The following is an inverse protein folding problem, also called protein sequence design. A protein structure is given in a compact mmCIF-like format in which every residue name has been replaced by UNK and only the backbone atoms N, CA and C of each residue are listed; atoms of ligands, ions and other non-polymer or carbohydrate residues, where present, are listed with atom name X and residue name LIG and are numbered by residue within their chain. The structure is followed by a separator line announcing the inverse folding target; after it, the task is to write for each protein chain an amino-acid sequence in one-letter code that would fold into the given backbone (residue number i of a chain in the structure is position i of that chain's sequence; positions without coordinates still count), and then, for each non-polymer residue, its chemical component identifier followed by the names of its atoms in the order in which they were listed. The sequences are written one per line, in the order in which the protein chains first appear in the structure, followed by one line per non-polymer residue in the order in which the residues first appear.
data_IF_206971723841
#
_entry.id   IF_206971723841
#
_cell.length_a   1.000
_cell.length_b   1.000
_cell.length_c   1.000
_cell.angle_alpha   90.00
_cell.angle_beta   90.00
_cell.angle_gamma   90.00
#
_symmetry.space_group_name_H-M   'P 1'
#
loop_
_entity.id
_entity.type
_entity.pdbx_description
1 polymer ?
#
# COMPACT_ATOMS: atom_id res chain seq x y z
N UNK A 1 35.85 -6.33 -1.54
CA UNK A 1 34.66 -6.79 -1.18
C UNK A 1 33.96 -5.99 -2.55
N UNK A 2 33.78 -5.04 -3.30
CA UNK A 2 32.89 -4.27 -4.33
C UNK A 2 32.97 -5.12 -5.89
N UNK A 3 33.97 -5.48 -5.69
CA UNK A 3 34.46 -6.10 -7.62
C UNK A 3 34.02 -7.38 -6.92
N UNK A 4 34.10 -7.89 -6.25
CA UNK A 4 33.31 -9.82 -5.76
C UNK A 4 32.02 -9.52 -6.19
N UNK A 5 31.27 -8.37 -5.74
CA UNK A 5 29.95 -8.30 -5.46
C UNK A 5 29.48 -8.47 -7.04
N UNK A 6 29.91 -7.41 -7.72
CA UNK A 6 29.49 -7.09 -9.19
C UNK A 6 29.74 -8.33 -9.85
N UNK A 7 30.32 -9.20 -9.77
CA UNK A 7 30.86 -10.10 -10.40
C UNK A 7 30.17 -11.68 -10.31
N UNK A 8 29.30 -11.78 -9.24
CA UNK A 8 28.34 -12.35 -8.38
C UNK A 8 26.75 -12.00 -9.08
N UNK A 9 26.62 -10.71 -9.08
CA UNK A 9 25.20 -9.92 -9.83
C UNK A 9 25.48 -10.61 -11.59
N UNK A 10 26.32 -10.35 -11.84
CA UNK A 10 26.77 -10.34 -13.30
C UNK A 10 26.50 -12.49 -13.74
N UNK A 11 26.66 -13.01 -12.84
CA UNK A 11 26.90 -14.53 -12.78
C UNK A 11 25.32 -14.79 -12.88
N UNK A 12 24.96 -14.74 -12.10
CA UNK A 12 23.48 -14.59 -11.70
C UNK A 12 22.40 -14.53 -13.26
N UNK A 13 22.99 -13.34 -13.72
CA UNK A 13 22.36 -13.11 -14.62
C UNK A 13 22.79 -13.76 -15.97
N UNK A 14 24.06 -14.39 -15.99
CA UNK A 14 24.46 -15.32 -16.80
C UNK A 14 24.26 -16.54 -16.79
N UNK A 15 23.82 -17.04 -15.33
CA UNK A 15 23.09 -18.85 -15.24
C UNK A 15 21.71 -18.74 -15.78
N UNK A 16 20.86 -17.62 -15.44
CA UNK A 16 19.75 -17.49 -16.21
C UNK A 16 19.50 -17.62 -18.01
N UNK A 17 20.54 -17.25 -18.88
CA UNK A 17 20.63 -17.55 -20.25
C UNK A 17 21.38 -18.62 -20.37
N UNK A 18 22.21 -19.94 -19.75
CA UNK A 18 22.82 -20.44 -19.88
C UNK A 18 22.14 -22.32 -19.41
N UNK A 19 21.48 -21.96 -19.42
CA UNK A 19 20.53 -23.64 -18.98
C UNK A 19 19.68 -24.12 -19.80
N UNK A 20 20.21 -24.61 -21.09
CA UNK A 20 18.83 -25.56 -22.10
C UNK A 20 18.51 -26.77 -21.03
N UNK A 21 17.32 -26.58 -20.72
CA UNK A 21 16.94 -28.14 -21.07
C UNK A 21 16.20 -28.36 -19.40
N UNK A 22 16.32 -27.84 -18.48
CA UNK A 22 15.17 -27.94 -17.02
C UNK A 22 13.94 -27.41 -17.77
N UNK A 23 13.04 -28.38 -17.30
CA UNK A 23 11.44 -28.42 -17.14
C UNK A 23 11.19 -28.12 -16.11
N UNK A 24 11.49 -26.83 -15.94
CA UNK A 24 10.55 -26.13 -14.82
C UNK A 24 9.16 -26.65 -14.61
N UNK A 25 8.55 -26.71 -13.27
CA UNK A 25 7.36 -27.29 -13.21
C UNK A 25 6.26 -25.70 -13.06
N UNK A 26 5.62 -25.82 -14.25
CA UNK A 26 5.01 -24.73 -13.98
C UNK A 26 3.54 -24.08 -12.88
N UNK A 27 4.76 -23.58 -11.78
CA UNK A 27 3.96 -22.51 -11.22
C UNK A 27 3.97 -21.57 -11.22
N UNK A 28 2.56 -21.12 -11.82
CA UNK A 28 2.10 -19.91 -12.14
C UNK A 28 2.24 -18.94 -10.75
N UNK A 29 2.89 -17.52 -10.58
CA UNK A 29 3.47 -17.15 -9.44
C UNK A 29 2.00 -16.24 -9.45
N UNK A 30 1.14 -16.04 -10.16
CA UNK A 30 -0.03 -15.55 -9.56
C UNK A 30 -0.30 -14.16 -10.47
N UNK A 31 0.47 -14.27 -10.88
CA UNK A 31 0.21 -12.86 -12.00
C UNK A 31 -0.74 -12.67 -12.87
N UNK A 32 -0.62 -13.86 -13.71
CA UNK A 32 -2.35 -13.68 -14.53
C UNK A 32 -3.36 -13.45 -13.64
N UNK A 33 -3.42 -13.79 -12.54
CA UNK A 33 -4.65 -14.07 -11.92
C UNK A 33 -4.98 -12.59 -11.51
N UNK A 34 -3.63 -12.10 -10.72
CA UNK A 34 -3.33 -10.36 -10.33
C UNK A 34 -4.10 -9.56 -11.45
N UNK A 35 -3.16 -9.75 -12.79
CA UNK A 35 -3.81 -8.84 -13.77
C UNK A 35 -5.66 -9.26 -13.95
N UNK A 36 -5.84 -10.70 -14.07
CA UNK A 36 -7.41 -10.67 -14.41
C UNK A 36 -8.10 -10.08 -12.82
N UNK A 37 -7.83 -10.30 -11.81
CA UNK A 37 -8.32 -9.66 -10.79
C UNK A 37 -8.05 -7.67 -10.75
N UNK A 38 -7.40 -7.34 -10.79
CA UNK A 38 -7.38 -6.05 -11.33
C UNK A 38 -8.44 -5.59 -12.46
N UNK A 39 -8.06 -5.84 -13.58
CA UNK A 39 -9.39 -6.06 -14.65
C UNK A 39 -10.89 -6.34 -14.31
N UNK A 40 -10.96 -6.85 -13.63
CA UNK A 40 -12.36 -7.07 -12.99
C UNK A 40 -12.94 -5.79 -12.09
N UNK A 41 -12.01 -5.70 -11.19
CA UNK A 41 -12.49 -4.37 -10.57
C UNK A 41 -12.03 -3.23 -10.79
N UNK A 42 -11.32 -2.61 -11.81
CA UNK A 42 -10.92 -1.27 -11.92
C UNK A 42 -11.08 -1.39 -13.25
N UNK A 43 -10.89 -0.08 -13.80
CA UNK A 43 -11.03 -0.03 -15.91
C UNK A 43 -9.80 0.65 -15.93
N UNK A 44 -9.26 -0.04 -16.97
CA UNK A 44 -8.19 -0.08 -17.67
C UNK A 44 -8.16 0.37 -18.67
N UNK A 45 -7.92 2.05 -19.15
CA UNK A 45 -8.20 2.49 -20.97
C UNK A 45 -7.35 1.87 -21.69
N UNK A 46 -8.22 1.06 -22.45
CA UNK A 46 -7.78 0.61 -23.74
C UNK A 46 -6.55 1.51 -24.72
N UNK A 47 -6.68 2.73 -24.80
CA UNK A 47 -5.36 3.20 -25.17
C UNK A 47 -4.02 2.85 -23.99
N UNK A 48 -3.73 2.43 -23.01
CA UNK A 48 -2.58 1.84 -22.09
C UNK A 48 -2.57 0.24 -22.21
N UNK A 49 -1.83 0.77 -23.41
CA UNK A 49 -1.28 -0.83 -24.16
C UNK A 49 0.13 -1.54 -23.76
N UNK A 50 0.81 -0.48 -22.93
CA UNK A 50 2.13 -1.07 -22.71
C UNK A 50 2.17 -1.52 -21.50
N UNK A 51 2.68 -2.61 -21.20
CA UNK A 51 2.50 -3.43 -20.18
C UNK A 51 3.59 -3.97 -18.81
N UNK A 52 3.85 -3.78 -17.90
CA UNK A 52 5.17 -3.92 -17.09
C UNK A 52 4.43 -4.34 -15.83
N UNK A 53 5.48 -4.70 -15.16
CA UNK A 53 5.22 -5.67 -13.83
C UNK A 53 6.67 -5.81 -12.72
N UNK A 54 6.34 -5.79 -11.58
CA UNK A 54 7.14 -6.11 -10.92
C UNK A 54 6.30 -6.77 -9.83
N UNK A 55 7.08 -7.68 -8.89
CA UNK A 55 6.77 -8.51 -7.63
C UNK A 55 8.47 -8.04 -6.59
N UNK A 56 7.40 -8.56 -5.49
CA UNK A 56 7.84 -8.53 -4.32
C UNK A 56 6.97 -9.36 -2.81
N UNK A 57 8.05 -10.65 -2.90
CA UNK A 57 7.34 -10.89 -1.41
C UNK A 57 8.55 -10.98 -0.36
N UNK A 58 7.37 -11.05 0.82
CA UNK A 58 7.63 -10.93 2.10
C UNK A 58 6.72 -12.03 3.26
N UNK A 59 6.90 -12.48 4.06
CA UNK A 59 6.66 -13.10 4.55
C UNK A 59 5.20 -14.28 4.25
N UNK A 60 5.62 -14.95 3.19
CA UNK A 60 4.73 -15.59 2.52
C UNK A 60 3.53 -14.69 1.47
N UNK A 61 3.71 -13.87 1.64
CA UNK A 61 2.57 -12.94 0.68
C UNK A 61 3.29 -12.32 -0.64
N UNK A 62 2.99 -12.45 -2.07
CA UNK A 62 3.63 -11.78 -2.89
C UNK A 62 2.78 -10.47 -2.98
N UNK A 63 3.23 -9.39 -3.56
CA UNK A 63 3.01 -8.02 -3.71
C UNK A 63 3.20 -8.10 -5.13
N UNK A 64 2.43 -7.57 -6.32
CA UNK A 64 2.45 -7.53 -7.54
C UNK A 64 2.02 -5.92 -7.91
N UNK A 65 3.12 -5.31 -8.42
CA UNK A 65 2.85 -4.04 -9.03
C UNK A 65 2.93 -3.94 -10.34
N UNK A 66 1.58 -3.83 -11.01
CA UNK A 66 1.31 -3.81 -12.42
C UNK A 66 1.26 -2.13 -13.21
N UNK A 67 1.49 -1.97 -14.52
CA UNK A 67 1.36 -0.46 -15.15
C UNK A 67 0.94 -1.02 -16.30
N UNK A 68 -0.10 -0.13 -16.24
CA UNK A 68 -0.39 -0.12 -17.95
C UNK A 68 0.21 1.40 -18.53
N UNK A 69 0.78 1.79 -19.08
CA UNK A 69 0.83 2.79 -20.03
C UNK A 69 0.47 3.07 -21.43
N UNK A 70 0.12 4.80 -21.77
CA UNK A 70 0.06 4.66 -23.10
C UNK A 70 1.07 4.51 -24.12
N UNK A 71 0.88 4.44 -25.26
CA UNK A 71 2.58 4.33 -25.86
C UNK A 71 2.99 5.54 -26.20
N UNK A 72 4.48 6.11 -25.69
CA UNK A 72 5.11 7.42 -26.38
C UNK A 72 5.05 8.12 -24.77
N UNK A 73 5.62 9.19 -25.04
CA UNK A 73 6.17 10.32 -23.52
C UNK A 73 4.88 11.47 -23.72
N UNK A 74 3.62 11.37 -24.19
CA UNK A 74 2.37 11.59 -24.06
C UNK A 74 1.37 11.00 -23.69
N UNK A 75 0.85 10.95 -22.24
CA UNK A 75 -0.13 9.48 -22.51
C UNK A 75 -0.46 9.56 -20.80
N UNK A 76 -0.61 8.67 -20.41
CA UNK A 76 -1.67 8.13 -19.25
C UNK A 76 -0.89 6.66 -18.39
N UNK A 77 -0.83 6.77 -17.60
CA UNK A 77 -0.31 5.63 -16.74
C UNK A 77 -1.06 5.38 -15.32
N UNK A 78 -1.57 3.82 -15.54
CA UNK A 78 -2.40 3.27 -14.48
C UNK A 78 -0.87 2.20 -13.46
N UNK A 79 -1.32 2.76 -12.72
CA UNK A 79 -0.49 1.94 -11.60
C UNK A 79 -1.54 1.03 -10.20
N UNK A 80 -1.10 -0.16 -9.99
CA UNK A 80 -1.85 -1.09 -9.16
C UNK A 80 -1.22 -2.07 -8.59
N UNK A 81 -1.28 -1.83 -6.95
CA UNK A 81 -0.53 -2.54 -6.09
C UNK A 81 -1.61 -3.58 -5.56
N UNK A 82 -1.21 -5.06 -6.02
CA UNK A 82 -2.07 -5.78 -5.71
C UNK A 82 -1.21 -7.13 -4.27
N UNK A 83 -1.96 -7.57 -3.86
CA UNK A 83 -1.33 -9.08 -3.14
C UNK A 83 -1.78 -9.96 -4.36
N UNK A 84 -0.76 -11.00 -3.48
CA UNK A 84 -1.40 -12.85 -3.49
C UNK A 84 -2.61 -13.27 -3.26
N UNK A 85 -3.45 -12.43 -1.96
CA UNK A 85 -4.94 -12.64 -1.75
C UNK A 85 -5.69 -11.86 -2.57
N UNK A 86 -5.27 -11.28 -4.06
CA UNK A 86 -6.33 -10.19 -4.71
C UNK A 86 -6.88 -9.23 -4.00
N UNK A 87 -6.23 -8.65 -2.59
CA UNK A 87 -6.51 -7.46 -2.10
C UNK A 87 -5.65 -6.28 -2.69
N UNK A 88 -6.66 -5.06 -3.51
CA UNK A 88 -6.42 -3.76 -4.53
C UNK A 88 -5.49 -3.03 -2.72
N UNK A 89 -4.45 -2.79 -3.15
CA UNK A 89 -3.73 -1.53 -2.05
C UNK A 89 -3.27 -0.72 -2.55
N UNK A 90 -3.25 -0.26 -3.40
CA UNK A 90 -2.69 0.92 -3.95
C UNK A 90 -3.14 0.99 -5.98
N UNK A 91 -4.06 2.02 -6.30
CA UNK A 91 -4.40 2.38 -7.45
C UNK A 91 -3.65 3.97 -7.68
N UNK A 92 -3.17 4.23 -8.88
CA UNK A 92 -3.14 5.40 -9.41
C UNK A 92 -3.25 5.79 -10.65
N UNK A 93 -3.67 6.51 -11.23
CA UNK A 93 -3.80 6.79 -12.38
C UNK A 93 -3.46 8.28 -12.67
N UNK A 94 -2.72 8.32 -13.67
CA UNK A 94 -1.86 9.70 -13.97
C UNK A 94 -2.19 9.86 -15.72
N UNK A 95 -2.26 10.76 -16.48
CA UNK A 95 -2.28 11.60 -17.71
C UNK A 95 -1.42 13.10 -17.47
N UNK A 96 -0.36 12.61 -18.34
CA UNK A 96 0.39 13.68 -18.62
C UNK A 96 0.18 15.07 -18.98
N UNK A 97 -0.97 14.85 -19.92
CA UNK A 97 -1.37 15.99 -20.73
C UNK A 97 -2.16 16.83 -19.19
N UNK A 98 -2.47 16.49 -18.12
CA UNK A 98 -3.49 17.24 -17.37
C UNK A 98 -2.38 18.21 -16.82
N UNK A 99 -1.21 17.55 -16.48
CA UNK A 99 0.20 18.27 -15.96
C UNK A 99 0.33 19.74 -16.11
N UNK A 100 0.44 19.74 -17.90
CA UNK A 100 0.85 21.22 -18.55
C UNK A 100 -0.73 22.06 -18.36
N UNK A 101 -1.70 21.53 -17.92
CA UNK A 101 -2.90 22.64 -18.33
C UNK A 101 -3.20 23.69 -17.40
N UNK A 102 -2.61 24.45 -17.40
CA UNK A 102 -2.97 25.40 -16.50
C UNK A 102 -4.28 26.21 -16.38
N UNK A 103 -5.29 25.70 -16.78
CA UNK A 103 -6.35 26.10 -16.73
C UNK A 103 -7.44 25.66 -15.29
N UNK A 104 -7.97 26.06 -14.86
CA UNK A 104 -8.79 26.09 -13.59
C UNK A 104 -9.33 24.36 -13.79
N UNK A 105 -9.65 23.46 -13.13
CA UNK A 105 -10.33 22.72 -13.56
C UNK A 105 -11.34 22.27 -13.88
N UNK A 106 -12.42 21.90 -14.53
CA UNK A 106 -13.90 22.51 -14.53
C UNK A 106 -14.36 21.06 -13.50
N UNK A 107 -15.06 21.74 -12.40
CA UNK A 107 -15.94 21.25 -11.97
C UNK A 107 -17.27 20.38 -12.00
N UNK A 108 -17.85 19.62 -12.28
CA UNK A 108 -18.75 18.57 -12.63
C UNK A 108 -19.73 17.91 -11.83
N UNK A 109 -19.20 17.40 -10.68
CA UNK A 109 -19.95 16.57 -9.41
C UNK A 109 -19.44 17.97 -8.58
N UNK A 110 -20.29 17.34 -7.48
CA UNK A 110 -20.39 18.11 -6.36
C UNK A 110 -18.88 17.08 -5.28
N UNK A 111 -18.98 17.71 -4.19
CA UNK A 111 -17.78 17.33 -3.23
C UNK A 111 -18.98 15.62 -2.64
N UNK A 112 -19.71 15.75 -2.44
CA UNK A 112 -21.22 14.64 -1.85
C UNK A 112 -21.39 14.04 -2.55
N UNK A 113 -21.35 14.01 -4.26
CA UNK A 113 -21.67 12.94 -4.96
C UNK A 113 -20.02 12.37 -5.26
N UNK A 114 -18.89 12.85 -5.69
CA UNK A 114 -17.61 12.00 -5.19
C UNK A 114 -17.59 11.45 -4.07
N UNK A 115 -17.96 11.95 -2.98
CA UNK A 115 -17.95 11.03 -1.94
C UNK A 115 -19.22 9.87 -2.07
N UNK A 116 -19.95 9.86 -2.71
CA UNK A 116 -20.67 8.77 -2.93
C UNK A 116 -20.22 7.66 -3.54
N UNK A 117 -19.29 8.21 -4.79
CA UNK A 117 -18.95 7.70 -5.74
C UNK A 117 -17.41 6.82 -4.99
N UNK A 118 -16.91 7.54 -4.26
CA UNK A 118 -16.01 6.87 -3.33
C UNK A 118 -15.83 5.85 -2.71
N UNK A 119 -17.10 6.01 -2.05
CA UNK A 119 -17.79 4.78 -1.16
C UNK A 119 -18.10 3.73 -1.89
N UNK A 120 -19.09 3.96 -2.99
CA UNK A 120 -19.10 2.80 -3.86
C UNK A 120 -18.19 2.10 -4.45
N UNK A 121 -16.60 2.73 -4.90
CA UNK A 121 -15.46 2.53 -5.13
C UNK A 121 -14.44 1.52 -4.12
N UNK A 122 -15.20 2.05 -2.37
CA UNK A 122 -14.17 1.16 -1.43
C UNK A 122 -14.98 -0.03 -1.30
N UNK A 123 -16.21 0.26 -0.99
CA UNK A 123 -17.23 -0.98 -1.51
C UNK A 123 -16.82 -2.05 -2.41
N UNK A 124 -16.55 -1.71 -3.23
CA UNK A 124 -16.35 -2.46 -4.71
C UNK A 124 -15.22 -2.88 -4.51
N UNK A 125 -14.07 -2.41 -4.29
CA UNK A 125 -12.53 -2.84 -3.74
C UNK A 125 -13.15 -4.17 -2.57
N UNK A 126 -13.69 -3.69 -1.14
CA UNK A 126 -13.79 -4.34 -0.20
C UNK A 126 -15.33 -4.59 0.08
N UNK A 127 -15.72 -5.44 -0.31
CA UNK A 127 -16.87 -5.77 -0.07
C UNK A 127 -17.03 -5.81 1.47
N UNK A 128 -18.03 -5.10 2.29
CA UNK A 128 -18.60 -5.00 3.65
C UNK A 128 -17.48 -4.21 4.38
N UNK A 129 -16.52 -3.70 3.67
CA UNK A 129 -15.90 -3.03 4.58
C UNK A 129 -15.99 -1.25 5.31
N UNK A 130 -16.70 -1.04 4.90
CA UNK A 130 -17.26 0.07 4.94
C UNK A 130 -18.04 0.83 6.67
N UNK A 131 -18.78 -0.33 6.82
CA UNK A 131 -19.07 -0.50 8.50
C UNK A 131 -17.83 -0.52 9.57
N UNK A 132 -16.72 -0.93 9.04
CA UNK A 132 -15.32 -0.89 10.17
C UNK A 132 -14.75 0.92 9.64
N UNK A 133 -15.50 1.41 8.93
CA UNK A 133 -14.66 2.84 8.35
C UNK A 133 -15.51 3.77 9.05
N UNK A 134 -14.64 5.10 9.66
CA UNK A 134 -15.10 5.98 9.90
C UNK A 134 -14.17 6.94 9.06
N UNK A 135 -15.29 7.75 8.32
CA UNK A 135 -14.77 9.20 7.23
C UNK A 135 -14.15 10.27 8.29
N UNK A 136 -13.02 10.48 7.79
CA UNK A 136 -12.25 11.57 8.28
C UNK A 136 -12.03 12.80 7.96
N UNK A 137 -13.21 14.14 7.81
CA UNK A 137 -13.28 15.01 7.05
C UNK A 137 -11.94 15.94 7.93
N UNK A 138 -10.73 15.80 6.80
CA UNK A 138 -9.54 16.55 6.45
C UNK A 138 -10.24 17.46 6.50
N UNK A 139 -9.67 18.99 7.43
CA UNK A 139 -9.09 20.02 6.77
C UNK A 139 -8.26 20.25 5.71
N UNK A 140 -8.77 19.74 4.56
CA UNK A 140 -8.29 19.77 3.16
C UNK A 140 -8.26 21.28 3.18
N UNK A 141 -7.12 21.86 3.05
CA UNK A 141 -6.86 22.92 1.74
C UNK A 141 -6.92 22.41 0.57
N UNK A 142 -8.16 22.20 0.02
CA UNK A 142 -7.99 22.09 -1.65
C UNK A 142 -7.31 23.42 -2.09
N UNK A 143 -6.41 23.45 -3.07
CA UNK A 143 -6.72 24.55 -3.70
C UNK A 143 -7.50 24.47 -5.03
N UNK A 144 -7.76 25.61 -5.59
CA UNK A 144 -8.58 25.90 -6.72
C UNK A 144 -7.88 25.19 -7.87
N UNK A 145 -6.80 24.88 -7.66
CA UNK A 145 -6.30 24.51 -8.91
C UNK A 145 -6.03 22.32 -8.51
N UNK A 146 -6.98 21.89 -7.81
CA UNK A 146 -6.80 20.33 -7.54
C UNK A 146 -8.18 19.69 -8.30
N UNK A 147 -7.56 18.89 -9.59
CA UNK A 147 -8.70 18.02 -10.26
C UNK A 147 -9.65 17.17 -9.36
N UNK A 148 -8.80 16.44 -8.24
CA UNK A 148 -9.64 15.76 -7.47
C UNK A 148 -10.59 16.21 -6.46
N UNK A 149 -11.43 15.40 -5.58
CA UNK A 149 -11.51 15.41 -4.44
C UNK A 149 -10.86 14.67 -3.64
N UNK A 150 -10.20 14.55 -2.63
CA UNK A 150 -9.92 13.82 -1.38
C UNK A 150 -10.68 13.51 -0.24
N UNK A 151 -10.62 12.17 0.05
CA UNK A 151 -11.41 11.40 0.66
C UNK A 151 -10.25 10.86 1.84
N UNK A 152 -10.66 10.55 3.07
CA UNK A 152 -9.85 9.69 4.06
C UNK A 152 -10.90 9.06 5.39
N UNK A 153 -10.57 7.82 5.11
CA UNK A 153 -11.32 6.77 5.90
C UNK A 153 -10.36 5.88 7.00
N UNK A 154 -10.50 6.20 8.10
CA UNK A 154 -10.01 5.44 9.33
C UNK A 154 -10.89 3.98 9.48
N UNK A 155 -9.96 2.98 9.45
CA UNK A 155 -10.29 1.87 10.74
C UNK A 155 -10.88 1.86 11.97
N UNK A 156 -12.10 1.50 12.44
CA UNK A 156 -12.50 1.34 13.43
C UNK A 156 -12.45 0.02 14.03
N UNK A 157 -11.94 -0.14 15.67
CA UNK A 157 -12.52 -1.20 15.71
C UNK A 157 -13.46 -0.99 17.34
N UNK A 158 -14.73 -1.48 17.79
CA UNK A 158 -15.52 -0.87 18.68
C UNK A 158 -15.95 0.61 18.80
N UNK A 159 -15.73 1.37 17.99
CA UNK A 159 -16.01 2.78 17.59
C UNK A 159 -14.26 3.06 18.19
N UNK A 160 -13.31 2.41 17.84
CA UNK A 160 -11.74 3.42 18.54
C UNK A 160 -11.42 3.18 17.31
N UNK A 161 -10.53 4.44 16.69
CA UNK A 161 -10.07 4.52 15.84
C UNK A 161 -8.81 3.91 15.67
N UNK A 162 -8.12 3.61 14.19
CA UNK A 162 -6.83 2.73 14.63
C UNK A 162 -6.05 3.50 13.34
N UNK A 163 -5.38 4.64 14.16
CA UNK A 163 -4.85 5.35 12.83
C UNK A 163 -3.52 4.83 11.62
N UNK A 164 -3.39 3.27 11.91
CA UNK A 164 -2.23 3.15 11.05
C UNK A 164 -2.77 2.22 10.39
N UNK A 165 -4.50 2.23 9.98
CA UNK A 165 -5.15 1.65 9.10
C UNK A 165 -6.39 2.47 8.50
N UNK A 166 -5.89 2.83 7.63
CA UNK A 166 -7.25 3.84 6.34
C UNK A 166 -7.00 3.75 4.98
N UNK A 167 -8.23 4.03 4.25
CA UNK A 167 -7.98 4.00 3.02
C UNK A 167 -8.11 5.54 2.76
N UNK A 168 -7.36 5.87 2.10
CA UNK A 168 -7.47 7.23 1.07
C UNK A 168 -7.69 6.83 -0.17
N UNK A 169 -8.83 7.68 -0.59
CA UNK A 169 -9.20 7.83 -2.29
C UNK A 169 -9.62 9.38 -2.61
N UNK A 170 -9.30 9.18 -4.03
CA UNK A 170 -9.45 10.61 -4.72
C UNK A 170 -10.62 10.49 -6.00
N UNK A 171 -11.21 11.64 -6.11
CA UNK A 171 -12.06 11.55 -7.18
C UNK A 171 -12.05 12.55 -7.78
N UNK A 172 -11.84 12.25 -9.23
CA UNK A 172 -11.59 13.46 -10.38
C UNK A 172 -13.03 14.75 -10.28
N UNK A 173 -12.97 15.96 -10.08
CA UNK A 173 -13.59 16.98 -9.73
C UNK A 173 -14.63 16.95 -11.24
N UNK A 174 -14.45 16.44 -12.79
CA UNK A 174 -15.13 16.60 -13.78
C UNK A 174 -15.12 15.59 -14.38
N UNK A 175 -14.92 14.55 -14.31
CA UNK A 175 -15.05 13.27 -15.21
C UNK A 175 -16.02 12.39 -13.39
N UNK A 176 -15.74 12.44 -12.42
CA UNK A 176 -16.29 12.00 -11.20
C UNK A 176 -15.39 10.22 -11.37
N UNK A 177 -14.13 9.99 -12.15
CA UNK A 177 -13.53 8.52 -11.75
C UNK A 177 -12.30 8.56 -10.94
N UNK A 178 -12.09 7.36 -10.55
CA UNK A 178 -10.97 7.12 -9.61
C UNK A 178 -9.91 7.62 -9.94
N UNK A 179 -9.15 8.63 -9.75
CA UNK A 179 -7.56 8.79 -9.68
C UNK A 179 -6.58 8.23 -8.72
N UNK A 180 -7.35 8.12 -7.28
CA UNK A 180 -5.78 7.04 -6.37
C UNK A 180 -7.01 6.62 -5.52
N UNK A 181 -6.14 5.53 -4.99
CA UNK A 181 -6.87 4.76 -4.05
C UNK A 181 -5.40 4.26 -3.46
N UNK A 182 -5.45 4.64 -1.55
CA UNK A 182 -4.27 3.69 -1.23
C UNK A 182 -5.08 3.34 0.25
N UNK A 183 -4.77 1.86 0.54
CA UNK A 183 -5.18 0.82 1.81
C UNK A 183 -4.02 0.32 2.38
N UNK A 184 -4.01 1.04 3.51
CA UNK A 184 -3.05 0.46 4.35
C UNK A 184 -3.93 -0.03 5.58
N UNK A 185 -3.71 -1.49 5.75
CA UNK A 185 -4.64 -2.34 6.30
C UNK A 185 -3.74 -3.27 6.68
N UNK A 186 -4.08 -4.11 8.17
CA UNK A 186 -3.19 -5.29 8.89
C UNK A 186 -4.46 -5.77 9.19
N UNK A 187 -3.94 -7.16 8.88
CA UNK A 187 -5.32 -8.02 8.67
C UNK A 187 -5.50 -8.64 9.92
N UNK A 188 -4.12 -9.00 10.30
CA UNK A 188 -3.67 -9.99 11.25
C UNK A 188 -3.97 -9.29 12.71
N UNK A 189 -4.30 -8.33 12.92
CA UNK A 189 -4.37 -7.38 14.23
C UNK A 189 -5.57 -8.31 15.65
N UNK A 190 -4.99 -8.35 16.45
CA UNK A 190 -5.72 -8.99 17.58
C UNK A 190 -5.92 -7.83 18.63
N UNK A 191 -6.96 -7.59 18.50
CA UNK A 191 -7.34 -6.05 19.27
C UNK A 191 -7.98 -6.69 20.56
N UNK A 192 -7.16 -6.02 21.90
CA UNK A 192 -8.00 -5.93 22.89
C UNK A 192 -8.95 -5.31 23.56
N UNK A 193 -9.69 -5.88 24.31
CA UNK A 193 -10.69 -5.58 25.00
C UNK A 193 -10.53 -4.13 25.48
N UNK A 194 -11.59 -2.82 25.22
CA UNK A 194 -11.22 -1.56 26.36
C UNK A 194 -12.14 -2.05 27.71
N UNK A 195 -12.95 -2.54 27.94
CA UNK A 195 -13.53 -2.51 29.03
C UNK A 195 -12.51 -2.28 30.37
N UNK A 196 -11.53 -2.47 30.34
CA UNK A 196 -10.35 -1.91 31.97
C UNK A 196 -9.52 -0.97 31.68
N UNK A 197 -9.62 -0.08 30.67
CA UNK A 197 -9.23 1.32 30.43
C UNK A 197 -9.43 1.89 31.41
N UNK A 198 -8.75 3.09 31.75
CA UNK A 198 -8.29 3.90 32.08
C UNK A 198 -9.37 4.86 32.25
N UNK A 199 -10.11 5.93 32.57
CA UNK A 199 -10.96 7.50 32.27
C UNK A 199 -10.06 8.12 31.57
N UNK A 200 -11.28 8.60 30.96
CA UNK A 200 -10.28 9.74 30.21
C UNK A 200 -9.84 11.38 31.20
N UNK A 201 -10.07 11.01 32.49
CA UNK A 201 -9.47 12.00 33.29
C UNK A 201 -8.04 11.71 34.13
N UNK A 202 -8.05 10.27 34.15
CA UNK A 202 -7.15 9.51 35.11
C UNK A 202 -5.82 9.33 33.22
N UNK A 203 -6.11 9.39 32.19
CA UNK A 203 -5.17 9.34 31.01
C UNK A 203 -4.82 11.24 31.01
N UNK A 204 -6.03 12.16 31.39
CA UNK A 204 -5.09 13.68 31.45
C UNK A 204 -4.66 14.00 32.40
N UNK A 205 -4.49 13.14 33.42
CA UNK A 205 -3.73 13.11 34.81
C UNK A 205 -2.31 12.35 34.50
N UNK A 206 -2.33 11.01 33.80
CA UNK A 206 -0.71 10.71 33.61
C UNK A 206 -0.56 11.33 32.54
N UNK A 207 -0.95 11.78 31.52
CA UNK A 207 -0.40 12.47 30.28
C UNK A 207 0.44 13.80 31.13
N UNK A 208 -0.25 14.87 31.82
CA UNK A 208 0.60 16.18 32.76
C UNK A 208 1.52 15.14 33.72
N UNK A 209 1.78 14.16 34.43
CA UNK A 209 2.42 13.25 35.30
C UNK A 209 3.80 12.77 34.21
N UNK A 210 3.49 12.09 33.26
CA UNK A 210 4.44 11.08 32.59
C UNK A 210 4.55 11.11 30.94
N UNK A 211 4.31 12.61 30.49
CA UNK A 211 4.77 13.07 29.40
C UNK A 211 4.44 14.22 29.38
N UNK A 212 4.34 15.16 30.02
CA UNK A 212 4.31 16.71 30.79
C UNK A 212 4.35 17.88 29.46
N UNK A 213 4.36 18.91 29.80
CA UNK A 213 4.27 20.28 29.09
C UNK A 213 5.50 21.17 29.77
N UNK A 214 6.16 21.42 28.42
CA UNK A 214 7.25 23.05 28.85
C UNK A 214 6.79 24.11 28.32
N UNK A 215 6.87 25.26 28.47
CA UNK A 215 6.79 26.46 27.92
C UNK A 215 7.88 26.66 26.81
N UNK A 216 7.34 27.42 25.74
CA UNK A 216 8.49 27.67 24.83
C UNK A 216 7.93 28.61 24.24
N UNK A 217 8.73 29.50 23.52
CA UNK A 217 8.29 30.56 22.58
C UNK A 217 8.33 29.79 21.09
N UNK A 218 7.01 30.02 20.27
CA UNK A 218 6.95 29.76 18.94
C UNK A 218 6.74 31.20 18.18
N UNK A 219 6.49 30.74 16.76
CA UNK A 219 6.83 31.86 16.37
C UNK A 219 5.51 31.38 14.65
N UNK A 220 4.22 32.40 14.30
CA UNK A 220 3.73 32.14 13.34
C UNK A 220 4.51 33.47 12.24
N UNK A 221 4.22 33.09 11.32
CA UNK A 221 4.12 34.28 9.70
C UNK A 221 2.84 34.19 9.64
N UNK A 222 2.42 35.78 9.83
CA UNK A 222 1.19 36.30 9.14
C UNK A 222 1.15 37.65 8.59
N UNK A 223 0.79 37.66 7.02
CA UNK A 223 0.96 39.07 6.64
C UNK A 223 2.72 39.23 6.46
N UNK A 224 3.82 39.14 6.38
CA UNK A 224 4.68 39.04 6.27
C UNK A 224 5.76 39.67 7.24
N UNK A 225 4.63 39.44 8.91
CA UNK A 225 5.16 39.60 9.79
C UNK A 225 5.16 38.29 10.82
N UNK A 226 6.57 38.18 11.33
CA UNK A 226 7.25 37.23 12.49
C UNK A 226 6.37 37.40 13.39
N UNK A 227 5.04 36.87 13.97
CA UNK A 227 4.71 36.71 15.72
C UNK A 227 5.42 36.33 16.33
N UNK A 228 5.55 36.21 17.64
CA UNK A 228 6.24 35.22 18.32
C UNK A 228 5.37 35.26 19.68
N UNK A 229 5.00 34.09 20.48
CA UNK A 229 4.12 34.25 21.17
C UNK A 229 4.40 32.73 22.34
N UNK A 230 4.23 32.72 23.52
CA UNK A 230 4.48 31.93 24.70
C UNK A 230 3.56 30.64 24.32
N UNK A 231 3.79 29.61 24.11
CA UNK A 231 2.72 27.86 24.27
C UNK A 231 3.61 27.17 25.09
N UNK A 232 2.43 25.98 26.25
CA UNK A 232 3.22 24.81 26.39
C UNK A 232 3.00 23.93 25.42
N UNK A 233 3.48 23.55 24.81
CA UNK A 233 4.21 22.45 23.89
C UNK A 233 4.42 21.10 24.99
N UNK A 234 4.69 19.73 24.13
CA UNK A 234 4.84 18.59 24.74
C UNK A 234 6.13 18.09 25.03
N UNK A 235 6.57 17.99 26.28
CA UNK A 235 8.43 17.64 25.80
C UNK A 235 8.42 16.47 24.94
N UNK A 236 7.63 15.17 25.38
CA UNK A 236 7.75 14.58 24.32
C UNK A 236 7.31 14.44 23.04
N UNK A 237 8.16 13.94 21.84
CA UNK A 237 7.17 13.83 20.39
C UNK A 237 6.48 12.93 20.29
N UNK A 238 5.84 13.32 18.89
CA UNK A 238 4.31 12.88 18.90
C UNK A 238 4.26 10.95 18.61
N UNK A 239 5.68 10.99 18.75
CA UNK A 239 5.52 9.23 18.78
C UNK A 239 5.76 8.57 20.11
N UNK A 240 5.27 9.28 21.21
CA UNK A 240 4.61 9.22 22.80
C UNK A 240 3.32 9.18 23.05
N UNK A 241 2.70 7.93 23.79
CA UNK A 241 1.47 7.43 24.70
C UNK A 241 1.21 7.53 25.73
N UNK A 242 0.26 7.57 26.17
CA UNK A 242 -0.06 6.71 27.37
C UNK A 242 -1.07 5.63 26.95
N UNK A 243 -0.13 4.69 27.77
CA UNK A 243 -0.92 3.27 27.72
C UNK A 243 -2.19 3.44 28.53
N UNK A 244 -2.96 3.16 28.08
CA UNK A 244 -4.59 3.13 28.30
C UNK A 244 -5.18 2.19 29.51
N UNK A 245 -4.23 1.03 29.56
CA UNK A 245 -4.70 0.35 30.52
C UNK A 245 -3.65 0.47 32.31
N UNK A 246 -2.75 0.85 32.08
CA UNK A 246 -1.44 1.26 32.88
C UNK A 246 -1.47 2.55 33.37
N UNK A 247 -1.57 4.02 32.21
CA UNK A 247 -1.34 5.02 32.16
C UNK A 247 -0.31 5.47 32.43
N UNK A 248 0.69 4.69 31.79
CA UNK A 248 2.01 4.70 31.89
C UNK A 248 2.59 5.42 30.53
N UNK A 249 3.72 5.86 30.30
CA UNK A 249 4.59 6.00 29.10
C UNK A 249 4.53 5.35 28.53
N UNK A 250 4.49 5.15 26.87
CA UNK A 250 4.80 3.98 26.32
C UNK A 250 5.25 4.71 24.61
N UNK A 251 6.06 4.50 23.81
CA UNK A 251 6.19 4.77 22.69
C UNK A 251 6.08 3.99 21.45
N UNK A 252 5.47 4.64 20.54
CA UNK A 252 5.23 3.97 19.61
C UNK A 252 6.53 2.82 18.90
N UNK A 253 6.57 1.69 18.47
CA UNK A 253 6.85 0.56 17.94
C UNK A 253 7.81 -0.25 19.22
N UNK A 254 7.17 0.37 20.27
CA UNK A 254 8.03 -0.53 21.38
C UNK A 254 7.86 -1.88 21.76
N UNK A 255 6.60 -2.21 21.19
CA UNK A 255 6.24 -3.47 21.58
C UNK A 255 5.24 -3.80 20.14
N UNK A 256 5.34 -4.27 18.70
CA UNK A 256 4.77 -4.82 17.87
C UNK A 256 5.41 -5.98 17.49
N UNK A 257 5.80 -7.32 18.38
CA UNK A 257 5.79 -8.53 18.20
C UNK A 257 5.08 -9.08 17.27
N UNK A 258 5.11 -8.90 15.95
CA UNK A 258 3.87 -9.19 14.70
C UNK A 258 4.55 -11.02 14.92
N UNK A 259 3.75 -11.56 15.45
CA UNK A 259 3.98 -13.34 14.99
C UNK A 259 3.31 -13.24 13.22
N UNK A 260 3.97 -13.37 12.47
CA UNK A 260 3.47 -13.36 11.37
C UNK A 260 3.18 -14.75 11.04
N UNK A 261 3.63 -16.09 11.59
CA UNK A 261 4.16 -16.96 10.92
C UNK A 261 2.42 -18.05 10.93
N UNK A 262 1.54 -18.15 11.10
CA UNK A 262 0.51 -18.77 11.35
C UNK A 262 -0.76 -18.59 10.27
N UNK A 263 -0.52 -17.11 10.26
CA UNK A 263 -1.78 -16.44 9.85
C UNK A 263 -2.04 -16.21 8.05
N UNK A 264 -0.49 -16.65 7.83
CA UNK A 264 -0.39 -16.16 6.42
C UNK A 264 -0.64 -17.92 5.74
N UNK A 265 -0.05 -19.12 6.61
CA UNK A 265 -0.37 -20.27 5.89
C UNK A 265 -2.32 -20.29 5.50
N UNK A 266 -2.57 -19.56 6.72
CA UNK A 266 -4.09 -19.86 6.21
C UNK A 266 -4.95 -18.98 4.75
N UNK A 267 -4.24 -18.12 4.70
CA UNK A 267 -4.20 -17.23 3.64
C UNK A 267 -3.88 -17.84 2.07
N UNK A 268 -3.32 -18.55 1.96
CA UNK A 268 -2.88 -19.44 1.04
C UNK A 268 -4.05 -20.41 0.75
N UNK A 269 -4.49 -20.85 1.44
CA UNK A 269 -5.46 -21.71 1.45
C UNK A 269 -6.86 -21.28 0.45
N UNK A 270 -7.15 -20.46 0.74
CA UNK A 270 -8.30 -19.91 0.07
C UNK A 270 -8.33 -19.33 -1.71
N UNK A 271 -6.85 -19.02 -1.79
CA UNK A 271 -7.08 -18.89 -3.25
C UNK A 271 -7.12 -20.19 -4.00
N UNK A 272 -6.76 -21.42 -3.44
CA UNK A 272 -6.65 -22.69 -3.93
C UNK A 272 -8.40 -23.06 -4.31
N UNK A 273 -9.28 -22.25 -3.34
CA UNK A 273 -11.21 -22.32 -3.60
C UNK A 273 -11.44 -21.68 -4.84
N UNK A 274 -11.34 -21.49 -5.75
CA UNK A 274 -11.78 -20.79 -6.81
C UNK A 274 -13.09 -19.99 -7.05
N UNK A 275 -11.82 -18.79 -6.87
CA UNK A 275 -12.65 -17.51 -7.54
C UNK A 275 -12.12 -17.52 -9.10
N UNK A 276 -12.97 -18.08 -9.76
CA UNK A 276 -12.61 -18.21 -10.96
C UNK A 276 -13.16 -17.04 -11.83
N UNK A 277 -11.63 -16.08 -12.53
CA UNK A 277 -12.01 -15.30 -12.74
C UNK A 277 -12.09 -15.36 -14.46
N UNK A 278 -12.97 -16.21 -14.80
CA UNK A 278 -13.86 -16.49 -15.78
C UNK A 278 -14.71 -15.19 -16.73
N UNK A 279 -13.72 -15.01 -17.87
CA UNK A 279 -14.57 -13.93 -18.72
C UNK A 279 -13.57 -12.86 -19.12
N UNK A 280 -12.13 -12.25 -18.34
CA UNK A 280 -11.69 -11.14 -18.55
C UNK A 280 -10.60 -11.48 -19.55
N UNK A 281 -10.69 -11.44 -20.74
CA UNK A 281 -9.64 -11.49 -21.40
C UNK A 281 -8.15 -10.40 -21.63
N UNK A 282 -7.03 -11.45 -21.37
CA UNK A 282 -5.80 -10.57 -21.51
C UNK A 282 -5.21 -9.93 -23.11
N UNK A 283 -4.23 -8.86 -22.77
CA UNK A 283 -3.46 -8.38 -23.75
C UNK A 283 -2.88 -9.81 -24.29
N UNK A 284 -2.03 -9.44 -25.36
CA UNK A 284 -0.97 -10.07 -25.87
C UNK A 284 0.13 -9.47 -25.35
N UNK A 285 0.45 -8.53 -25.04
CA UNK A 285 1.96 -7.75 -23.98
C UNK A 285 1.44 -8.43 -22.37
N UNK A 286 0.32 -8.33 -21.78
CA UNK A 286 -0.36 -9.19 -20.60
C UNK A 286 0.29 -10.83 -21.07
N UNK A 287 -0.34 -11.08 -21.99
CA UNK A 287 0.16 -13.10 -22.15
C UNK A 287 1.66 -13.28 -22.11
N UNK A 288 2.35 -12.47 -22.89
CA UNK A 288 3.88 -12.21 -22.82
C UNK A 288 4.49 -12.64 -21.44
N UNK A 289 3.99 -11.07 -20.63
CA UNK A 289 4.89 -11.16 -19.40
C UNK A 289 4.16 -12.27 -18.33
N UNK A 290 3.24 -12.99 -18.27
CA UNK A 290 2.49 -13.90 -17.78
C UNK A 290 3.78 -15.46 -18.20
N UNK A 291 3.61 -15.52 -19.36
CA UNK A 291 4.54 -16.11 -19.83
C UNK A 291 6.22 -16.18 -19.86
N UNK A 292 6.53 -15.04 -19.85
CA UNK A 292 7.81 -14.70 -19.38
C UNK A 292 7.69 -14.88 -17.79
N UNK A 293 6.91 -14.54 -16.69
CA UNK A 293 6.99 -14.81 -15.78
C UNK A 293 7.20 -16.26 -14.97
N UNK A 294 6.47 -17.28 -15.75
CA UNK A 294 6.05 -18.43 -15.81
C UNK A 294 7.26 -19.68 -16.06
N UNK A 295 8.53 -18.69 -16.57
CA UNK A 295 10.00 -19.52 -17.08
C UNK A 295 11.01 -19.02 -16.16
N UNK A 296 10.46 -18.06 -14.85
CA UNK A 296 11.49 -17.61 -13.46
C UNK A 296 11.54 -19.11 -12.90
N UNK A 297 12.73 -19.43 -12.70
CA UNK A 297 12.65 -19.80 -11.43
C UNK A 297 12.20 -19.43 -9.81
N UNK A 298 11.69 -20.10 -8.74
CA UNK A 298 11.43 -19.54 -7.83
C UNK A 298 12.78 -18.74 -6.51
N UNK A 299 12.31 -18.11 -5.71
CA UNK A 299 13.25 -17.76 -4.93
C UNK A 299 14.16 -19.03 -3.97
N UNK A 300 12.91 -19.94 -3.89
CA UNK A 300 13.82 -21.16 -3.01
C UNK A 300 14.94 -22.20 -3.80
N UNK A 301 13.96 -21.68 -5.53
CA UNK A 301 15.02 -22.73 -6.34
C UNK A 301 16.43 -21.92 -6.30
N UNK A 302 16.12 -20.69 -7.18
CA UNK A 302 17.59 -19.73 -7.07
C UNK A 302 18.75 -19.99 -5.77
N UNK A 303 18.29 -20.13 -4.76
CA UNK A 303 18.55 -19.89 -3.29
C UNK A 303 19.38 -21.40 -3.28
N UNK A 304 18.53 -22.42 -3.84
CA UNK A 304 19.49 -23.81 -3.87
C UNK A 304 20.54 -23.80 -4.85
N UNK A 305 19.98 -23.16 -5.99
CA UNK A 305 21.18 -23.17 -7.36
C UNK A 305 22.45 -22.67 -6.45
N UNK A 306 22.08 -21.20 -6.16
CA UNK A 306 23.15 -20.50 -5.77
C UNK A 306 23.89 -21.10 -4.18
N UNK A 307 23.55 -21.77 -3.46
CA UNK A 307 24.26 -22.68 -2.49
C UNK A 307 25.08 -24.20 -3.02
N UNK A 308 24.50 -24.65 -4.27
CA UNK A 308 25.08 -25.59 -5.10
C UNK A 308 26.66 -24.97 -5.28
N UNK A 309 26.58 -23.96 -5.55
CA UNK A 309 27.67 -23.17 -6.53
C UNK A 309 28.75 -23.13 -5.76
N UNK A 310 30.29 -24.24 -5.50
CA UNK A 310 30.85 -24.02 -4.81
C UNK A 310 31.91 -22.88 -4.36
N UNK A 311 31.41 -22.21 -6.20
CA UNK A 311 32.71 -20.58 -5.75
C UNK A 311 32.02 -19.78 -5.49
N UNK A 312 30.74 -19.84 -5.01
CA UNK A 312 30.20 -18.69 -3.72
C UNK A 312 30.90 -18.77 -2.38
N UNK A 313 30.98 -20.05 -2.01
CA UNK A 313 31.37 -20.58 -0.94
C UNK A 313 30.16 -19.84 -0.01
N UNK A 314 28.95 -19.63 -0.55
CA UNK A 314 27.89 -19.54 0.41
C UNK A 314 27.32 -20.85 1.75
N UNK A 315 27.53 -20.52 3.23
CA UNK A 315 27.18 -21.14 4.30
C UNK A 315 25.99 -21.39 4.71
N UNK A 316 25.81 -21.99 5.51
CA UNK A 316 24.41 -21.20 6.41
C UNK A 316 24.10 -19.95 6.97
N UNK A 317 24.82 -19.38 6.80
CA UNK A 317 25.37 -17.97 8.00
C UNK A 317 24.87 -16.99 6.74
N UNK A 318 24.49 -17.27 5.71
CA UNK A 318 24.14 -16.59 4.69
C UNK A 318 22.94 -15.98 4.13
N UNK A 319 21.88 -15.12 5.02
CA UNK A 319 20.56 -14.89 4.58
C UNK A 319 20.23 -14.69 3.77
N UNK A 320 20.05 -15.21 2.41
CA UNK A 320 19.60 -14.83 0.68
C UNK A 320 18.56 -13.63 0.93
#
# INVERSE_FOLDING_TARGET
MRKKLVLVLALVMIVSTALPGVAFAKEDPGLEDAIKRVKQLLVIPEENSEFSYSASSSGGVTLWNLEWQTKGDEGSIVSVSVDSTGDILNYYYYNYMHQYDSKFPKISISRDEAKTKAEEIIEKLNPGILDSLKFIQANQYTSIYDRAYYFRYIRTYNGIPIPSNDISIAIDKQTGELVSYNKTWNKDVIFPSAEKIISLKEAQEAYIKNLGLRLTYNAVIKNDSVRVFPAYTPIYGSGYYIDAFTGERTMQGAEFVITFNEAVKKSMSLFDSGMGSQGVALTPEEIKAVEEAAGLITQEEAEKIARELKVLELDDTFVV
#
